data_IF_317987311648
#
_entry.id   IF_317987311648
#
_cell.length_a   1.000
_cell.length_b   1.000
_cell.length_c   1.000
_cell.angle_alpha   90.00
_cell.angle_beta   90.00
_cell.angle_gamma   90.00
#
_symmetry.space_group_name_H-M   'P 1'
#
loop_
_entity.id
_entity.type
_entity.pdbx_description
1 polymer ?
#
# COMPACT_ATOMS: atom_id res chain seq x y z
N UNK A 1 -22.56 5.52 6.71
CA UNK A 1 -22.46 4.23 7.50
C UNK A 1 -22.88 3.52 7.22
N UNK A 2 -22.49 2.59 7.22
CA UNK A 2 -22.81 1.03 6.69
C UNK A 2 -23.19 0.73 7.63
N UNK A 3 -23.97 -0.84 7.13
CA UNK A 3 -24.09 -2.11 7.91
C UNK A 3 -23.09 -2.62 8.98
N UNK A 4 -22.17 -2.82 8.47
CA UNK A 4 -20.69 -3.21 9.19
C UNK A 4 -20.27 -2.20 9.78
N UNK A 5 -20.25 -1.63 9.75
CA UNK A 5 -19.48 -0.30 10.61
C UNK A 5 -20.40 -0.62 12.27
N UNK A 6 -21.53 -0.20 11.84
CA UNK A 6 -23.09 -0.25 12.85
C UNK A 6 -22.48 -1.48 14.17
N UNK A 7 -22.03 -2.97 12.73
CA UNK A 7 -22.36 -4.04 13.74
C UNK A 7 -20.54 -4.15 14.67
N UNK A 8 -20.02 -3.64 13.92
CA UNK A 8 -18.39 -3.43 14.89
C UNK A 8 -18.57 -2.72 15.76
N UNK A 9 -18.87 -1.62 15.78
CA UNK A 9 -19.25 -0.31 17.39
C UNK A 9 -20.32 -1.09 18.36
N UNK A 10 -20.99 -1.92 17.46
CA UNK A 10 -21.91 -2.34 18.42
C UNK A 10 -21.34 -3.76 19.68
N UNK A 11 -20.42 -4.38 18.80
CA UNK A 11 -19.77 -5.81 19.53
C UNK A 11 -18.34 -5.08 19.80
N UNK A 12 -17.79 -3.92 19.52
CA UNK A 12 -16.81 -3.24 20.60
C UNK A 12 -16.89 -2.76 21.70
N UNK A 13 -18.21 -2.05 21.84
CA UNK A 13 -19.10 -1.71 23.25
C UNK A 13 -19.15 -2.99 24.25
N UNK A 14 -19.43 -3.82 23.45
CA UNK A 14 -19.53 -5.02 24.16
C UNK A 14 -18.44 -6.39 24.68
N UNK A 15 -17.24 -5.39 24.43
CA UNK A 15 -15.82 -6.06 24.38
C UNK A 15 -15.47 -6.87 23.57
N UNK A 16 -16.10 -7.26 22.41
CA UNK A 16 -15.88 -8.44 21.15
C UNK A 16 -15.12 -8.17 20.21
N UNK A 17 -15.05 -8.85 19.68
CA UNK A 17 -14.52 -8.17 17.83
C UNK A 17 -15.79 -9.48 16.66
N UNK A 18 -15.92 -8.44 15.91
CA UNK A 18 -16.73 -9.55 14.52
C UNK A 18 -16.18 -10.65 14.83
N UNK A 19 -16.66 -12.34 14.36
CA UNK A 19 -16.37 -13.29 14.06
C UNK A 19 -15.69 -13.29 12.44
N UNK A 20 -14.90 -13.90 11.74
CA UNK A 20 -14.74 -14.22 10.53
C UNK A 20 -15.68 -14.47 9.46
N UNK A 21 -16.78 -15.18 10.56
CA UNK A 21 -18.20 -15.85 9.53
C UNK A 21 -18.68 -14.18 9.66
N UNK A 22 -19.19 -13.66 10.35
CA UNK A 22 -19.95 -12.25 10.42
C UNK A 22 -19.15 -11.35 9.53
N UNK A 23 -17.87 -11.30 8.94
CA UNK A 23 -17.50 -10.48 8.29
C UNK A 23 -17.40 -10.81 6.86
N UNK A 24 -17.38 -12.06 6.65
CA UNK A 24 -17.73 -13.10 5.25
C UNK A 24 -18.85 -12.88 4.37
N UNK A 25 -19.93 -11.87 5.20
CA UNK A 25 -21.33 -11.80 4.78
C UNK A 25 -21.56 -10.57 3.85
N UNK A 26 -20.41 -9.81 4.06
CA UNK A 26 -19.73 -8.49 3.26
C UNK A 26 -18.79 -8.49 2.00
N UNK A 27 -19.05 -7.84 0.89
CA UNK A 27 -18.33 -8.15 0.21
C UNK A 27 -16.99 -6.95 0.28
N UNK A 28 -16.02 -7.36 -0.60
CA UNK A 28 -14.39 -6.74 -0.02
C UNK A 28 -15.15 -5.17 -0.75
N UNK A 29 -15.53 -4.62 -1.43
CA UNK A 29 -16.05 -3.04 -1.71
C UNK A 29 -16.52 -2.45 -0.46
N UNK A 30 -17.47 -3.42 0.51
CA UNK A 30 -18.03 -2.23 1.59
C UNK A 30 -17.34 -2.83 2.55
N UNK A 31 -16.44 -4.07 2.99
CA UNK A 31 -15.57 -3.77 3.39
C UNK A 31 -14.34 -2.65 3.44
N UNK A 32 -14.04 -2.44 1.90
CA UNK A 32 -13.00 -0.97 2.00
C UNK A 32 -13.86 0.02 2.28
N UNK A 33 -14.99 0.17 2.42
CA UNK A 33 -15.90 1.41 2.75
C UNK A 33 -15.96 1.40 3.76
N UNK A 34 -16.18 0.12 4.64
CA UNK A 34 -16.30 0.63 5.94
C UNK A 34 -14.75 0.90 6.83
N UNK A 35 -13.60 -0.18 6.17
CA UNK A 35 -12.48 0.29 6.41
C UNK A 35 -12.10 2.13 6.42
N UNK A 36 -12.09 2.67 5.25
CA UNK A 36 -12.36 3.92 5.28
C UNK A 36 -13.07 4.88 6.24
N UNK A 37 -14.16 4.16 6.44
CA UNK A 37 -15.13 5.11 7.63
C UNK A 37 -14.71 4.97 8.55
N UNK A 38 -14.11 4.20 9.11
CA UNK A 38 -13.16 3.76 10.39
C UNK A 38 -12.25 4.72 10.22
N UNK A 39 -11.00 4.61 9.63
CA UNK A 39 -9.99 5.58 9.79
C UNK A 39 -10.27 7.22 9.72
N UNK A 40 -11.32 7.31 8.89
CA UNK A 40 -11.97 8.90 8.94
C UNK A 40 -12.23 9.20 10.39
N UNK A 41 -13.13 8.20 11.07
CA UNK A 41 -13.42 8.03 12.66
C UNK A 41 -12.49 7.87 13.68
N UNK A 42 -11.09 7.78 13.12
CA UNK A 42 -9.68 7.71 13.90
C UNK A 42 -10.14 6.53 15.12
N UNK A 43 -10.65 5.45 14.52
CA UNK A 43 -10.60 4.02 15.03
C UNK A 43 -9.90 3.08 14.49
N UNK A 44 -8.82 3.11 14.76
CA UNK A 44 -7.65 2.42 14.09
C UNK A 44 -7.23 0.98 14.28
N UNK A 45 -7.79 0.28 16.04
CA UNK A 45 -8.11 -0.55 16.17
C UNK A 45 -8.93 -1.74 15.50
N UNK A 46 -10.01 -1.08 15.19
CA UNK A 46 -11.14 -1.59 14.54
C UNK A 46 -10.73 -1.29 13.06
N UNK A 47 -9.75 -0.67 12.61
CA UNK A 47 -9.56 -0.71 10.90
C UNK A 47 -8.85 -2.11 11.10
N UNK A 48 -7.48 -1.84 11.69
CA UNK A 48 -6.47 -3.21 11.78
C UNK A 48 -7.61 -4.49 11.45
N UNK A 49 -8.13 -4.68 12.99
CA UNK A 49 -8.98 -5.90 13.10
C UNK A 49 -9.57 -5.82 11.56
N UNK A 50 -10.62 -5.46 11.11
CA UNK A 50 -11.34 -5.60 9.79
C UNK A 50 -10.33 -5.61 8.47
N UNK A 51 -9.06 -4.96 8.80
CA UNK A 51 -7.98 -5.62 7.65
C UNK A 51 -7.69 -6.49 7.21
N UNK A 52 -7.43 -7.12 8.40
CA UNK A 52 -6.95 -8.76 9.06
C UNK A 52 -8.13 -9.37 8.56
N UNK A 53 -9.27 -9.14 8.97
CA UNK A 53 -10.45 -9.92 8.04
C UNK A 53 -10.17 -10.36 6.83
N UNK A 54 -10.55 -8.92 6.16
CA UNK A 54 -10.47 -8.65 4.95
C UNK A 54 -9.36 -9.14 3.92
N UNK A 55 -8.36 -9.15 4.71
CA UNK A 55 -6.53 -9.86 3.98
C UNK A 55 -7.10 -11.55 3.91
N UNK A 56 -7.58 -11.92 5.03
CA UNK A 56 -8.16 -13.31 5.19
C UNK A 56 -9.18 -13.90 4.23
N UNK A 57 -9.97 -13.11 4.11
CA UNK A 57 -11.41 -13.85 3.35
C UNK A 57 -10.69 -13.42 1.77
N UNK A 58 -10.34 -12.49 1.33
CA UNK A 58 -10.46 -11.63 0.06
C UNK A 58 -8.97 -11.21 -0.13
N UNK A 59 -7.58 -12.44 -0.24
CA UNK A 59 -6.33 -12.13 -0.29
C UNK A 59 -5.74 -11.51 -1.51
N UNK A 60 -6.68 -11.35 -2.49
CA UNK A 60 -6.08 -10.94 -4.09
C UNK A 60 -7.26 -9.99 -4.09
N UNK A 61 -8.28 -9.52 -3.38
CA UNK A 61 -8.77 -8.25 -3.98
C UNK A 61 -7.81 -6.88 -4.28
N UNK A 62 -7.99 -6.65 -5.27
CA UNK A 62 -7.51 -5.34 -5.13
C UNK A 62 -8.31 -3.84 -3.91
N UNK A 63 -9.60 -4.08 -3.51
CA UNK A 63 -10.01 -3.42 -3.13
C UNK A 63 -9.42 -3.59 -1.60
N UNK A 64 -9.26 -5.19 -0.96
CA UNK A 64 -8.53 -5.10 0.02
C UNK A 64 -7.01 -4.97 0.21
N UNK A 65 -6.20 -5.21 -0.64
CA UNK A 65 -4.58 -4.81 -0.91
C UNK A 65 -4.41 -3.12 -1.00
N UNK A 66 -5.09 -2.59 -1.64
CA UNK A 66 -5.28 -1.14 -1.97
C UNK A 66 -5.42 -0.34 -0.21
N UNK A 67 -6.50 -0.63 0.04
CA UNK A 67 -6.90 -0.04 1.49
C UNK A 67 -6.08 -0.71 2.57
N UNK A 68 -5.53 -1.80 3.01
CA UNK A 68 -4.24 -1.95 3.69
C UNK A 68 -3.59 -1.11 3.92
N UNK A 69 -2.56 -1.08 2.44
CA UNK A 69 -1.60 -0.42 2.03
C UNK A 69 -1.71 0.86 2.76
N UNK A 70 -3.19 1.63 2.24
CA UNK A 70 -3.43 3.01 2.98
C UNK A 70 -3.25 2.87 4.41
N UNK A 71 -3.92 2.09 5.39
CA UNK A 71 -3.96 1.45 6.60
C UNK A 71 -2.63 1.78 7.34
N UNK A 72 -1.91 1.02 6.53
CA UNK A 72 -0.38 0.91 7.02
C UNK A 72 0.33 1.98 6.55
N UNK A 73 0.60 2.50 5.48
CA UNK A 73 1.02 4.33 5.27
C UNK A 73 0.54 5.04 6.67
N UNK A 74 -0.53 5.03 6.87
CA UNK A 74 -1.40 5.85 8.65
C UNK A 74 -0.37 5.52 9.28
N UNK A 75 -0.67 4.51 9.93
CA UNK A 75 0.20 4.06 11.06
C UNK A 75 2.01 3.77 10.41
N UNK A 76 2.42 4.61 9.81
CA UNK A 76 3.89 4.62 9.13
C UNK A 76 4.68 3.05 9.04
N UNK A 77 3.84 2.16 8.80
CA UNK A 77 4.50 0.53 8.60
C UNK A 77 4.72 0.84 7.22
N UNK A 78 5.82 1.24 6.34
CA UNK A 78 6.57 1.25 5.16
C UNK A 78 6.31 -0.47 4.75
N UNK A 79 6.59 -1.07 5.39
CA UNK A 79 6.78 -2.79 5.08
C UNK A 79 5.85 -3.28 4.51
N UNK A 80 4.77 -3.01 5.23
CA UNK A 80 3.67 -4.11 5.09
C UNK A 80 2.80 -2.97 4.18
N UNK A 81 3.01 -1.98 4.25
CA UNK A 81 2.64 -1.13 2.91
C UNK A 81 2.90 -1.50 1.79
N UNK A 82 4.38 -1.80 1.33
CA UNK A 82 5.33 -2.01 0.42
C UNK A 82 4.83 -3.58 0.06
N UNK A 83 4.64 -4.45 1.01
CA UNK A 83 3.60 -5.86 0.68
C UNK A 83 2.58 -5.86 0.02
N UNK A 84 1.37 -5.30 0.57
CA UNK A 84 0.35 -5.40 0.01
C UNK A 84 0.68 -4.34 -1.27
N UNK A 85 1.32 -3.33 -1.30
CA UNK A 85 1.08 -2.66 -2.98
C UNK A 85 1.84 -3.38 -4.09
N UNK A 86 3.26 -4.73 -3.65
CA UNK A 86 3.54 -5.23 -4.35
C UNK A 86 2.61 -6.38 -4.81
N UNK A 87 1.62 -6.92 -3.76
CA UNK A 87 0.68 -8.03 -4.44
C UNK A 87 -0.55 -7.15 -5.10
N UNK A 88 -0.34 -6.15 -5.29
CA UNK A 88 -1.54 -5.38 -5.95
C UNK A 88 -1.19 -4.94 -6.99
N UNK A 89 0.03 -5.27 -7.66
CA UNK A 89 0.67 -4.53 -8.75
C UNK A 89 0.73 -6.09 -9.14
N UNK A 90 1.25 -7.38 -8.78
CA UNK A 90 1.40 -8.46 -9.16
C UNK A 90 -0.06 -9.24 -9.45
N UNK A 91 -1.47 -9.09 -8.39
CA UNK A 91 -2.67 -9.71 -8.72
C UNK A 91 -3.41 -8.56 -10.23
N UNK A 92 -2.91 -7.25 -10.49
CA UNK A 92 -3.24 -6.33 -11.41
C UNK A 92 -2.43 -7.25 -12.92
N UNK A 93 -1.11 -7.69 -12.69
CA UNK A 93 -0.66 -7.98 -13.92
C UNK A 93 0.05 -6.95 -15.11
N UNK A 94 -0.83 -7.38 -16.54
CA UNK A 94 -0.51 -6.04 -17.40
C UNK A 94 -1.38 -4.78 -17.09
N UNK A 95 -2.43 -5.45 -16.47
CA UNK A 95 -3.61 -4.36 -16.10
C UNK A 95 -3.12 -3.12 -14.93
N UNK A 96 -1.81 -3.52 -14.28
CA UNK A 96 -1.12 -2.75 -12.90
C UNK A 96 -0.99 -1.15 -13.84
N UNK A 97 -1.79 0.12 -13.35
CA UNK A 97 -2.26 0.99 -13.98
C UNK A 97 -0.65 2.14 -13.26
N UNK A 98 -0.31 3.16 -13.99
CA UNK A 98 1.10 3.57 -13.65
C UNK A 98 0.29 4.70 -11.96
N UNK A 99 -0.73 4.99 -11.71
CA UNK A 99 -1.38 5.08 -10.48
C UNK A 99 -0.49 3.81 -9.67
N UNK A 100 -0.95 2.87 -9.59
CA UNK A 100 -0.59 1.70 -8.44
C UNK A 100 1.05 2.01 -8.66
N UNK A 101 1.46 1.77 -9.64
CA UNK A 101 3.15 1.97 -9.44
C UNK A 101 3.90 2.95 -8.82
N UNK A 102 3.36 4.16 -9.07
CA UNK A 102 3.58 4.88 -8.58
C UNK A 102 3.54 5.08 -7.11
N UNK A 103 2.13 4.83 -6.87
CA UNK A 103 2.02 4.87 -5.16
C UNK A 103 3.04 3.72 -4.50
N UNK A 104 3.45 2.54 -4.84
CA UNK A 104 4.67 1.48 -4.65
C UNK A 104 5.87 2.88 -4.58
N UNK A 105 5.80 3.20 -5.43
CA UNK A 105 6.94 4.03 -5.37
C UNK A 105 7.38 5.05 -4.56
N UNK A 106 6.46 5.38 -4.49
CA UNK A 106 6.08 6.72 -3.03
C UNK A 106 6.55 6.20 -1.57
N UNK A 107 5.54 4.65 -1.33
CA UNK A 107 5.78 3.77 -0.06
C UNK A 107 7.74 4.00 -0.30
N UNK A 108 8.43 2.89 -1.17
CA UNK A 108 9.54 2.81 -0.75
C UNK A 108 10.17 3.77 -0.90
N UNK A 109 9.95 5.05 -1.16
CA UNK A 109 10.53 6.31 -0.28
C UNK A 109 10.78 6.75 0.50
N UNK A 110 9.20 6.44 1.17
CA UNK A 110 8.91 7.01 2.42
C UNK A 110 10.24 5.98 3.52
N UNK A 111 10.34 4.68 3.11
CA UNK A 111 11.14 3.66 3.68
C UNK A 111 12.52 4.07 3.63
N UNK A 112 12.79 5.25 3.05
CA UNK A 112 14.17 5.52 2.64
C UNK A 112 15.27 4.18 1.73
N UNK A 113 14.67 3.61 1.15
CA UNK A 113 14.74 2.70 0.15
C UNK A 113 14.83 3.04 -1.83
N UNK A 114 15.82 3.90 -2.02
CA UNK A 114 15.87 4.77 -3.12
C UNK A 114 16.08 3.44 -4.24
N UNK A 115 16.65 2.76 -4.12
CA UNK A 115 17.85 1.94 -4.76
C UNK A 115 16.08 0.78 -5.51
N UNK A 116 15.57 0.54 -4.55
CA UNK A 116 14.12 -0.41 -4.96
C UNK A 116 13.29 0.78 -5.27
N UNK A 117 13.14 1.82 -5.04
CA UNK A 117 11.74 3.00 -5.78
C UNK A 117 12.65 2.92 -7.16
N UNK A 118 13.78 3.13 -7.40
CA UNK A 118 14.54 3.47 -8.89
C UNK A 118 14.26 2.06 -9.62
N UNK A 119 14.59 0.64 -9.20
CA UNK A 119 14.06 -0.53 -9.74
C UNK A 119 12.48 -0.60 -10.20
N UNK A 120 11.73 -0.21 -8.99
CA UNK A 120 10.10 -0.47 -9.68
C UNK A 120 9.48 1.27 -10.58
N UNK A 121 10.38 1.88 -11.09
CA UNK A 121 10.08 3.11 -11.58
C UNK A 121 10.46 2.45 -12.74
N UNK A 122 11.76 1.17 -12.74
CA UNK A 122 12.26 1.21 -14.37
C UNK A 122 10.75 -0.20 -15.07
N UNK A 123 10.86 -1.19 -13.94
CA UNK A 123 9.61 -1.74 -14.40
C UNK A 123 8.41 -1.75 -14.56
N UNK A 124 7.75 -0.27 -14.07
CA UNK A 124 6.96 0.34 -14.23
C UNK A 124 6.78 1.01 -15.78
N UNK A 125 7.72 1.64 -16.40
CA UNK A 125 8.00 2.28 -17.51
C UNK A 125 8.31 1.52 -18.96
N UNK A 126 8.91 -0.25 -18.81
CA UNK A 126 8.27 -1.39 -19.36
C UNK A 126 7.00 -1.72 -19.59
N UNK A 127 6.21 -1.31 -18.28
CA UNK A 127 4.90 -1.68 -19.12
C UNK A 127 4.31 0.04 -19.43
N UNK A 128 4.54 1.24 -19.28
CA UNK A 128 3.90 2.48 -19.38
C UNK A 128 5.37 3.19 -20.15
N UNK A 129 5.71 2.95 -21.36
CA UNK A 129 6.57 3.73 -21.56
C UNK A 129 6.55 5.71 -21.88
N UNK A 130 5.09 5.46 -21.91
CA UNK A 130 5.00 6.93 -22.43
C UNK A 130 4.71 7.72 -21.40
N UNK A 131 4.38 7.18 -19.64
CA UNK A 131 3.79 7.57 -18.85
C UNK A 131 5.06 8.80 -18.32
N UNK A 132 4.78 10.01 -18.41
CA UNK A 132 5.83 11.34 -17.87
C UNK A 132 5.98 11.68 -16.81
N UNK A 133 4.88 10.83 -15.55
CA UNK A 133 5.12 10.79 -14.10
C UNK A 133 5.91 10.26 -13.85
N UNK A 134 5.46 8.75 -14.51
CA UNK A 134 6.58 7.29 -14.25
C UNK A 134 8.57 7.82 -14.67
N UNK A 135 8.47 9.11 -15.88
CA UNK A 135 9.99 9.04 -16.51
C UNK A 135 10.56 10.10 -15.66
N UNK A 136 9.68 11.15 -15.09
CA UNK A 136 10.28 12.10 -14.45
C UNK A 136 10.75 11.37 -12.56
N UNK A 137 9.52 10.56 -12.46
CA UNK A 137 10.27 9.80 -10.80
C UNK A 137 11.37 8.97 -11.16
N UNK A 138 11.59 8.69 -12.17
CA UNK A 138 13.14 7.57 -12.52
C UNK A 138 13.70 8.43 -12.68
N UNK A 139 14.47 9.66 -12.94
CA UNK A 139 15.02 10.64 -13.00
C UNK A 139 15.29 11.15 -11.52
N UNK A 140 14.32 11.49 -11.27
CA UNK A 140 14.52 11.66 -9.78
C UNK A 140 15.30 11.00 -8.88
N UNK A 141 15.21 9.73 -8.79
CA UNK A 141 15.60 8.56 -8.01
C UNK A 141 16.92 8.75 -8.39
N UNK A 142 17.38 8.57 -10.02
CA UNK A 142 18.44 8.45 -10.62
C UNK A 142 19.52 9.43 -9.96
N UNK A 143 19.15 10.80 -9.58
CA UNK A 143 19.87 11.59 -9.09
C UNK A 143 20.13 11.29 -7.58
N UNK A 144 19.27 10.76 -6.65
CA UNK A 144 19.21 10.19 -5.66
C UNK A 144 20.09 9.12 -4.97
N UNK A 145 20.13 8.28 -6.11
CA UNK A 145 21.41 7.27 -6.15
C UNK A 145 22.44 7.58 -6.16
N UNK A 146 22.73 8.26 -7.41
CA UNK A 146 24.22 8.80 -8.07
C UNK A 146 24.62 9.82 -6.43
N UNK A 147 23.86 10.52 -6.06
CA UNK A 147 24.33 11.40 -4.76
C UNK A 147 24.79 10.54 -3.35
N UNK A 148 24.26 9.32 -3.92
CA UNK A 148 24.29 8.31 -2.21
C UNK A 148 25.67 7.74 -2.54
N UNK A 149 25.85 7.44 -3.80
CA UNK A 149 27.62 7.00 -3.83
C UNK A 149 28.65 8.16 -3.22
N UNK A 150 29.38 7.62 -2.45
CA UNK A 150 30.49 8.34 -1.85
C UNK A 150 31.39 8.81 -3.19
N UNK A 151 31.84 10.19 -3.25
CA UNK A 151 33.45 10.57 -4.23
C UNK A 151 34.38 9.41 -3.37
N UNK A 152 34.31 8.43 -3.01
CA UNK A 152 35.77 8.01 -2.94
C UNK A 152 36.51 7.07 -3.43
N UNK A 153 35.84 7.08 -4.61
CA UNK A 153 37.12 6.79 -5.91
C UNK A 153 37.73 8.14 -6.47
N UNK A 154 37.87 9.04 -5.63
CA UNK A 154 38.65 10.05 -6.39
C UNK A 154 40.03 10.31 -5.56
N UNK A 155 40.20 9.39 -4.20
CA UNK A 155 41.39 9.71 -3.43
C UNK A 155 42.16 8.90 -3.32
N UNK A 156 42.50 7.46 -4.36
CA UNK A 156 43.32 6.73 -4.83
C UNK A 156 44.46 6.88 -5.65
N UNK A 157 44.39 8.56 -6.09
CA UNK A 157 45.11 8.70 -7.43
C UNK A 157 45.96 9.84 -6.56
N UNK A 158 46.46 10.05 -5.27
CA UNK A 158 47.91 11.00 -5.03
C UNK A 158 49.10 9.75 -4.35
#
# INVERSE_FOLDING_TARGET
MTSLYQAMLSQAVSGQMLSMRDVSQFSAGEIRQTLADLVAANRIDLANALAAAGQSLYPESEDILAISALLAEIQQDWTTAEDMLRKLVETQGDAATPFTWRHLIRVLRCQCEPGKAMLAAQQALTQHPQDDLLREELLSLQDLVSDQLPVEASRQMH
#
